data_IF_601561607702
#
_entry.id   IF_601561607702
#
_cell.length_a   1.000
_cell.length_b   1.000
_cell.length_c   1.000
_cell.angle_alpha   90.00
_cell.angle_beta   90.00
_cell.angle_gamma   90.00
#
_symmetry.space_group_name_H-M   'P 1'
#
loop_
_entity.id
_entity.type
_entity.pdbx_description
1 polymer ?
#
# COMPACT_ATOMS: atom_id res chain seq x y z
N UNK A 1 -4.85 -17.66 6.25
CA UNK A 1 -4.56 -17.20 7.56
C UNK A 1 -3.12 -16.87 8.07
N UNK A 2 -2.45 -15.97 8.47
CA UNK A 2 -1.10 -15.83 8.89
C UNK A 2 -1.13 -16.67 9.73
N UNK A 3 -0.47 -16.61 10.10
CA UNK A 3 0.47 -18.01 11.05
C UNK A 3 1.57 -18.36 11.56
N UNK A 4 1.84 -17.52 12.65
CA UNK A 4 3.33 -17.28 13.56
C UNK A 4 3.23 -18.43 14.11
N UNK A 5 4.68 -19.00 14.55
CA UNK A 5 4.47 -19.74 15.79
C UNK A 5 5.71 -18.89 16.88
N UNK A 6 5.78 -19.33 17.64
CA UNK A 6 6.64 -18.80 18.87
C UNK A 6 7.96 -19.37 18.31
N UNK A 7 9.12 -18.77 18.35
CA UNK A 7 10.45 -19.29 18.12
C UNK A 7 11.36 -19.19 19.81
N UNK A 8 11.53 -20.33 19.79
CA UNK A 8 12.29 -20.78 21.03
C UNK A 8 11.92 -19.94 22.39
N UNK A 9 12.83 -18.62 22.87
CA UNK A 9 12.37 -17.69 24.03
C UNK A 9 12.21 -16.69 23.31
N UNK A 10 12.16 -16.06 22.40
CA UNK A 10 11.57 -14.92 21.34
C UNK A 10 10.37 -13.61 22.78
N UNK A 11 10.79 -12.96 22.63
CA UNK A 11 9.36 -11.76 23.36
C UNK A 11 8.91 -11.68 22.56
N UNK A 12 7.46 -11.85 23.25
CA UNK A 12 6.00 -11.70 23.01
C UNK A 12 5.62 -11.29 22.05
N UNK A 13 6.22 -9.38 22.38
CA UNK A 13 6.39 -8.67 21.47
C UNK A 13 6.76 -8.57 19.31
N UNK A 14 8.30 -9.36 19.66
CA UNK A 14 8.52 -9.72 18.57
C UNK A 14 7.41 -11.07 17.88
N UNK A 15 7.09 -11.77 18.71
CA UNK A 15 6.41 -12.82 17.81
C UNK A 15 4.72 -12.05 16.99
N UNK A 16 3.86 -10.97 18.20
CA UNK A 16 3.22 -9.70 17.46
C UNK A 16 3.81 -9.62 16.37
N UNK A 17 5.06 -8.63 16.31
CA UNK A 17 5.16 -7.44 15.20
C UNK A 17 5.38 -8.76 13.58
N UNK A 18 6.33 -10.14 13.82
CA UNK A 18 5.82 -10.72 12.73
C UNK A 18 4.71 -11.22 11.84
N UNK A 19 3.59 -11.53 13.26
CA UNK A 19 2.35 -11.79 13.03
C UNK A 19 1.74 -10.63 12.16
N UNK A 20 1.48 -9.27 12.59
CA UNK A 20 1.37 -8.37 12.00
C UNK A 20 1.67 -8.03 10.83
N UNK A 21 2.86 -8.63 10.39
CA UNK A 21 3.34 -8.17 8.94
C UNK A 21 2.75 -9.59 8.02
N UNK A 22 2.57 -10.57 8.69
CA UNK A 22 2.09 -11.58 7.95
C UNK A 22 0.86 -11.60 7.37
N UNK A 23 0.02 -10.64 8.79
CA UNK A 23 -1.28 -10.17 8.05
C UNK A 23 -1.64 -8.65 7.23
N UNK A 24 -0.29 -8.23 7.36
CA UNK A 24 -0.02 -6.89 6.21
C UNK A 24 -0.14 -7.90 5.11
N UNK A 25 1.09 -8.13 4.60
CA UNK A 25 1.71 -9.25 3.58
C UNK A 25 0.48 -9.81 3.26
N UNK A 26 -0.05 -10.69 3.32
CA UNK A 26 -1.06 -11.45 2.81
C UNK A 26 -2.32 -10.66 2.76
N UNK A 27 -2.92 -9.51 2.60
CA UNK A 27 -3.88 -8.57 2.72
C UNK A 27 -4.86 -9.07 2.76
N UNK A 28 -5.32 -10.00 4.17
CA UNK A 28 -6.23 -10.29 3.91
C UNK A 28 -7.14 -9.59 4.55
N UNK A 29 -6.82 -8.41 5.53
CA UNK A 29 -8.00 -7.10 5.97
C UNK A 29 -8.11 -6.28 4.78
N UNK A 30 -7.32 -6.20 3.61
CA UNK A 30 -7.82 -5.23 2.54
C UNK A 30 -8.87 -5.85 2.17
N UNK A 31 -8.33 -7.72 1.46
CA UNK A 31 -9.69 -8.01 1.52
C UNK A 31 -10.84 -8.17 1.51
N UNK A 32 -11.10 -8.35 2.88
CA UNK A 32 -11.97 -8.36 3.83
C UNK A 32 -13.14 -6.86 3.80
N UNK A 33 -12.33 -6.26 3.84
CA UNK A 33 -13.05 -4.78 3.62
C UNK A 33 -13.64 -4.57 2.48
N UNK A 34 -12.73 -4.39 1.33
CA UNK A 34 -13.23 -4.86 -0.36
C UNK A 34 -14.12 -5.48 -0.45
N UNK A 35 -14.27 -6.59 0.33
CA UNK A 35 -15.46 -7.67 -0.14
C UNK A 35 -17.30 -7.13 0.86
N UNK A 36 -16.76 -5.85 1.77
CA UNK A 36 -17.79 -5.69 2.86
C UNK A 36 -18.92 -5.09 2.23
N UNK A 37 -18.63 -4.57 1.31
CA UNK A 37 -20.13 -4.01 0.24
C UNK A 37 -19.75 -4.28 -1.50
N UNK A 38 -21.40 -5.65 -1.51
CA UNK A 38 -21.68 -4.96 -3.02
C UNK A 38 -21.15 -3.94 -4.00
N UNK A 39 -20.17 -4.49 -4.83
CA UNK A 39 -20.52 -3.10 -5.83
C UNK A 39 -20.18 -3.80 -7.24
N UNK A 40 -21.04 -2.94 -7.80
CA UNK A 40 -21.27 -3.30 -9.39
C UNK A 40 -19.71 -3.72 -9.92
N UNK A 41 -20.09 -4.85 -11.64
CA UNK A 41 -19.00 -4.53 -12.14
C UNK A 41 -18.73 -3.09 -12.73
N UNK A 42 -19.61 -2.37 -12.82
CA UNK A 42 -19.34 -0.73 -13.62
C UNK A 42 -18.68 -0.23 -12.95
N UNK A 43 -19.31 0.04 -11.39
CA UNK A 43 -18.20 0.63 -10.84
C UNK A 43 -16.94 0.56 -10.21
N UNK A 44 -16.87 -1.01 -10.30
CA UNK A 44 -15.23 -1.30 -9.42
C UNK A 44 -14.62 -1.38 -10.96
N UNK A 45 -15.43 -1.26 -12.41
CA UNK A 45 -14.06 -0.42 -13.25
C UNK A 45 -13.89 0.54 -13.39
N UNK A 46 -14.92 2.03 -12.85
CA UNK A 46 -14.59 3.14 -12.37
C UNK A 46 -13.36 3.39 -11.37
N UNK A 47 -13.80 2.50 -10.45
CA UNK A 47 -12.66 2.95 -9.33
C UNK A 47 -11.61 2.88 -9.47
N UNK A 48 -11.29 1.77 -10.06
CA UNK A 48 -9.78 0.82 -11.25
C UNK A 48 -9.70 2.20 -12.00
N UNK A 49 -10.05 2.84 -12.86
CA UNK A 49 -9.92 3.99 -13.91
C UNK A 49 -9.25 5.06 -13.40
N UNK A 50 -10.25 5.64 -11.77
CA UNK A 50 -9.75 6.83 -11.35
C UNK A 50 -8.36 6.34 -10.31
N UNK A 51 -8.30 5.00 -10.05
CA UNK A 51 -7.04 4.97 -9.15
C UNK A 51 -5.68 5.10 -10.02
N UNK A 52 -5.88 4.29 -11.18
CA UNK A 52 -4.99 4.71 -12.18
C UNK A 52 -4.48 6.28 -12.54
N UNK A 53 -5.80 6.44 -12.69
CA UNK A 53 -5.27 8.42 -13.32
C UNK A 53 -4.26 8.94 -12.34
N UNK A 54 -5.17 8.91 -10.91
CA UNK A 54 -4.49 9.40 -9.44
C UNK A 54 -3.38 8.99 -9.15
N UNK A 55 -2.86 7.57 -9.57
CA UNK A 55 -1.28 7.14 -9.41
C UNK A 55 -0.83 7.81 -10.85
N UNK A 56 -0.72 7.60 -11.84
CA UNK A 56 -0.46 8.74 -12.89
C UNK A 56 0.03 10.15 -12.87
N UNK A 57 -0.87 10.91 -12.51
CA UNK A 57 -0.89 11.97 -11.91
C UNK A 57 0.20 13.01 -10.80
N UNK A 58 0.19 11.35 -9.63
CA UNK A 58 1.08 11.76 -8.54
C UNK A 58 2.81 11.26 -8.86
N UNK A 59 2.75 10.07 -9.99
CA UNK A 59 3.81 10.19 -10.51
C UNK A 59 4.82 11.45 -11.46
N UNK A 60 3.95 11.92 -11.77
CA UNK A 60 4.45 13.21 -13.24
C UNK A 60 4.14 14.49 -11.90
N UNK A 61 3.56 14.78 -10.81
CA UNK A 61 4.11 15.87 -10.03
C UNK A 61 5.08 15.02 -9.04
N UNK A 62 6.38 14.37 -9.01
CA UNK A 62 6.66 13.85 -8.22
C UNK A 62 7.93 14.05 -9.42
N UNK A 63 7.90 13.61 -10.39
CA UNK A 63 9.16 14.17 -11.49
C UNK A 63 9.06 15.85 -11.32
N UNK A 64 8.42 16.42 -11.63
CA UNK A 64 8.18 17.75 -11.87
C UNK A 64 8.52 18.19 -11.03
N UNK A 65 8.57 18.34 -9.55
CA UNK A 65 9.57 18.39 -8.54
C UNK A 65 10.44 18.06 -8.57
N UNK A 66 10.62 16.54 -8.97
CA UNK A 66 12.66 16.16 -8.76
C UNK A 66 13.16 17.21 -9.55
N UNK A 67 13.03 17.28 -10.68
CA UNK A 67 13.36 18.33 -11.55
C UNK A 67 13.72 19.55 -11.26
N UNK A 68 12.48 20.39 -10.39
CA UNK A 68 12.59 21.66 -9.96
C UNK A 68 13.50 21.76 -8.84
N UNK A 69 14.09 20.60 -8.28
CA UNK A 69 15.13 20.59 -7.03
C UNK A 69 16.07 20.37 -7.69
N UNK A 70 16.36 19.87 -8.84
CA UNK A 70 17.71 19.37 -9.41
C UNK A 70 18.01 20.76 -10.31
N UNK A 71 17.18 21.89 -10.92
CA UNK A 71 17.37 22.95 -11.91
C UNK A 71 17.89 23.88 -10.85
N UNK A 72 17.03 24.22 -9.39
CA UNK A 72 17.34 24.67 -8.31
C UNK A 72 18.86 24.16 -7.89
N UNK A 73 19.50 23.39 -7.71
CA UNK A 73 21.06 23.10 -7.18
C UNK A 73 21.84 23.39 -8.38
N UNK A 74 21.62 23.65 -9.39
CA UNK A 74 22.95 24.00 -10.43
C UNK A 74 23.09 25.44 -10.80
N UNK A 75 22.11 25.99 -10.40
CA UNK A 75 22.08 27.49 -10.29
C UNK A 75 23.30 28.16 -9.21
N UNK A 76 23.54 28.09 -8.51
CA UNK A 76 24.06 28.26 -7.40
C UNK A 76 26.01 27.88 -7.66
#
# INVERSE_FOLDING_TARGET
MPRVEREGREELENLLRRFRRELSESGQLRDHRRKRFFVSKGEALREKARKAERRRRRRENRLKQQELRRSRRHSS
#
